data_IF_154135259607
#
_entry.id   IF_154135259607
#
_cell.length_a   1.000
_cell.length_b   1.000
_cell.length_c   1.000
_cell.angle_alpha   90.00
_cell.angle_beta   90.00
_cell.angle_gamma   90.00
#
_symmetry.space_group_name_H-M   'P 1'
#
loop_
_entity.id
_entity.type
_entity.pdbx_description
1 polymer ?
#
# COMPACT_ATOMS: atom_id res chain seq x y z
N UNK A 1 2.39 -29.76 3.66
CA UNK A 1 1.52 -29.99 4.48
C UNK A 1 2.11 -29.49 5.94
N UNK A 2 2.82 -28.31 6.09
CA UNK A 2 2.99 -27.70 7.14
C UNK A 2 2.07 -27.00 7.91
N UNK A 3 1.48 -26.16 7.54
CA UNK A 3 0.37 -25.13 8.06
C UNK A 3 -0.41 -25.39 9.35
N UNK A 4 -0.57 -27.11 9.42
CA UNK A 4 -1.99 -27.67 9.96
C UNK A 4 -1.47 -28.34 10.98
N UNK A 5 -0.19 -28.75 11.15
CA UNK A 5 0.34 -29.50 12.15
C UNK A 5 0.48 -28.75 13.58
N UNK A 6 0.47 -27.90 13.68
CA UNK A 6 0.51 -27.29 14.93
C UNK A 6 -1.09 -26.40 15.42
N UNK A 7 -1.77 -27.11 14.93
CA UNK A 7 -3.52 -26.57 15.01
C UNK A 7 -4.29 -27.73 15.70
N UNK A 8 -4.93 -27.20 17.21
CA UNK A 8 -5.24 -28.48 17.74
C UNK A 8 -6.97 -28.89 17.07
N UNK A 9 -7.36 -28.47 15.70
CA UNK A 9 -8.64 -28.61 15.25
C UNK A 9 -8.09 -29.80 14.89
N UNK A 10 -9.08 -31.04 14.69
CA UNK A 10 -9.38 -32.65 14.46
C UNK A 10 -10.17 -32.04 12.85
N UNK A 11 -9.49 -32.21 11.71
CA UNK A 11 -10.03 -32.15 10.25
C UNK A 11 -10.31 -33.63 9.49
N UNK A 12 -11.60 -33.67 9.57
CA UNK A 12 -11.92 -35.07 8.87
C UNK A 12 -11.54 -35.37 7.73
N UNK A 13 -10.79 -36.66 7.17
CA UNK A 13 -10.17 -37.07 5.93
C UNK A 13 -11.22 -36.37 4.89
N UNK A 14 -12.34 -36.79 5.22
CA UNK A 14 -13.16 -36.44 3.95
C UNK A 14 -13.58 -35.00 3.43
N UNK A 15 -13.42 -34.65 4.92
CA UNK A 15 -13.33 -33.03 4.36
C UNK A 15 -11.99 -32.61 3.81
N UNK A 16 -11.51 -33.26 4.10
CA UNK A 16 -9.46 -32.73 3.43
C UNK A 16 -9.72 -33.40 1.41
N UNK A 17 -10.25 -34.54 2.07
CA UNK A 17 -10.27 -34.85 0.14
C UNK A 17 -11.64 -34.27 -0.28
N UNK A 18 -12.36 -33.96 0.33
CA UNK A 18 -13.64 -32.86 -0.26
C UNK A 18 -12.85 -31.46 -0.94
N UNK A 19 -12.13 -30.90 0.26
CA UNK A 19 -11.24 -29.77 -0.68
C UNK A 19 -10.40 -30.19 -1.28
N UNK A 20 -9.68 -31.12 -1.44
CA UNK A 20 -8.35 -31.46 -2.60
C UNK A 20 -9.12 -31.49 -3.82
N UNK A 21 -10.54 -32.02 -4.29
CA UNK A 21 -10.72 -32.52 -5.28
C UNK A 21 -11.75 -31.35 -5.68
N UNK A 22 -11.97 -30.05 -5.33
CA UNK A 22 -13.14 -29.02 -5.17
C UNK A 22 -12.45 -28.34 -6.36
N UNK A 23 -13.43 -28.31 -7.87
CA UNK A 23 -13.15 -27.21 -8.85
C UNK A 23 -13.14 -25.49 -8.52
N UNK A 24 -11.95 -25.14 -8.93
CA UNK A 24 -11.70 -23.94 -9.18
C UNK A 24 -13.14 -22.73 -8.43
N UNK A 25 -13.43 -21.90 -7.84
CA UNK A 25 -14.17 -21.24 -7.85
C UNK A 25 -14.74 -20.10 -8.86
N UNK A 26 -15.42 -19.63 -9.21
CA UNK A 26 -15.61 -18.72 -9.65
C UNK A 26 -15.36 -17.18 -9.46
N UNK A 27 -14.85 -17.03 -8.38
CA UNK A 27 -14.27 -15.99 -8.31
C UNK A 27 -12.95 -16.33 -8.68
N UNK A 28 -12.44 -17.42 -8.37
CA UNK A 28 -10.78 -17.94 -8.73
C UNK A 28 -10.70 -17.82 -10.11
N UNK A 29 -11.65 -18.42 -11.01
CA UNK A 29 -11.38 -18.22 -12.29
C UNK A 29 -11.89 -16.87 -13.53
N UNK A 30 -12.60 -16.05 -12.58
CA UNK A 30 -12.43 -14.45 -13.23
C UNK A 30 -11.22 -13.48 -12.20
N UNK A 31 -10.78 -13.99 -11.35
CA UNK A 31 -9.32 -13.57 -10.86
C UNK A 31 -8.48 -14.03 -11.51
N UNK A 32 -8.50 -14.79 -12.07
CA UNK A 32 -7.60 -15.29 -13.29
C UNK A 32 -7.10 -14.46 -14.94
N UNK A 33 -8.46 -14.48 -14.96
CA UNK A 33 -8.95 -13.60 -16.14
C UNK A 33 -8.28 -12.18 -16.39
N UNK A 34 -8.71 -11.59 -14.80
CA UNK A 34 -8.60 -10.54 -14.80
C UNK A 34 -7.02 -9.96 -14.61
N UNK A 35 -5.99 -11.25 -13.69
CA UNK A 35 -5.20 -10.98 -13.66
C UNK A 35 -4.54 -11.31 -15.26
N UNK A 36 -4.85 -12.26 -16.44
CA UNK A 36 -4.15 -11.84 -17.48
C UNK A 36 -4.21 -10.62 -18.28
N UNK A 37 -5.12 -10.13 -17.75
CA UNK A 37 -5.28 -8.72 -18.41
C UNK A 37 -4.70 -7.98 -18.10
N UNK A 38 -4.35 -8.15 -16.38
CA UNK A 38 -3.23 -6.91 -15.99
C UNK A 38 -1.98 -6.75 -16.25
N UNK A 39 -2.04 -8.20 -16.80
CA UNK A 39 0.08 -8.45 -17.28
C UNK A 39 -0.23 -7.73 -18.52
N UNK A 40 -1.13 -8.38 -19.35
CA UNK A 40 -1.00 -7.71 -20.98
C UNK A 40 -1.03 -5.95 -20.80
N UNK A 41 -1.69 -5.02 -19.79
CA UNK A 41 -1.79 -3.73 -19.65
C UNK A 41 -0.65 -3.64 -19.73
N UNK A 42 -0.03 -4.17 -18.62
CA UNK A 42 1.57 -3.90 -17.63
C UNK A 42 2.52 -3.68 -18.50
N UNK A 43 2.85 -4.88 -19.34
CA UNK A 43 3.61 -5.07 -20.45
C UNK A 43 3.10 -3.74 -21.38
N UNK A 44 2.32 -4.00 -21.83
CA UNK A 44 1.85 -2.55 -23.20
C UNK A 44 2.49 -1.20 -22.50
N UNK A 45 2.21 -0.69 -21.40
CA UNK A 45 2.58 0.58 -20.69
C UNK A 45 4.14 0.16 -19.65
N UNK A 46 4.78 -0.26 -20.40
CA UNK A 46 6.17 -0.74 -19.93
C UNK A 46 6.64 -0.99 -18.57
N UNK A 47 5.83 -1.23 -17.95
CA UNK A 47 6.05 -1.55 -16.53
C UNK A 47 5.81 -0.69 -15.30
N UNK A 48 5.19 0.93 -16.17
CA UNK A 48 4.86 1.79 -15.75
C UNK A 48 3.71 2.10 -14.90
N UNK A 49 2.95 0.94 -14.70
CA UNK A 49 1.74 1.60 -14.07
C UNK A 49 1.68 0.78 -12.61
N UNK A 50 1.12 1.44 -12.33
CA UNK A 50 0.74 1.14 -10.58
C UNK A 50 -0.74 1.06 -10.28
N UNK A 51 -0.83 0.48 -9.27
CA UNK A 51 -2.53 -0.07 -9.13
C UNK A 51 -3.36 1.06 -9.65
N UNK A 52 -3.17 2.47 -9.45
CA UNK A 52 -4.74 3.67 -9.62
C UNK A 52 -4.47 3.70 -10.99
N UNK A 53 -3.55 3.77 -11.78
CA UNK A 53 -3.18 3.85 -13.13
C UNK A 53 -3.96 2.37 -13.88
N UNK A 54 -3.56 1.03 -13.53
CA UNK A 54 -3.71 -0.12 -13.81
C UNK A 54 -5.58 -0.22 -13.72
N UNK A 55 -5.99 0.24 -12.83
CA UNK A 55 -7.57 0.05 -12.53
C UNK A 55 -8.29 0.79 -13.85
N UNK A 56 -7.82 2.15 -13.81
CA UNK A 56 -8.64 3.23 -14.77
C UNK A 56 -8.22 2.69 -16.35
N UNK A 57 -7.05 1.78 -16.54
CA UNK A 57 -6.78 1.18 -17.66
C UNK A 57 -7.69 -0.31 -17.83
N UNK A 58 -8.05 -0.87 -17.13
CA UNK A 58 -8.94 -2.28 -17.19
C UNK A 58 -10.19 -1.79 -17.35
N UNK A 59 -10.85 -0.87 -16.67
CA UNK A 59 -12.19 -0.38 -16.36
C UNK A 59 -12.32 0.23 -17.61
N UNK A 60 -11.60 0.96 -18.67
CA UNK A 60 -11.78 1.65 -19.87
C UNK A 60 -11.86 0.86 -21.22
N UNK A 61 -10.57 -0.73 -20.80
CA UNK A 61 -11.06 -0.85 -21.88
C UNK A 61 -12.49 -2.36 -22.22
N UNK A 62 -13.04 -2.08 -20.50
CA UNK A 62 -14.78 -3.13 -20.73
C UNK A 62 -14.51 -4.36 -20.77
N UNK A 63 -13.61 -4.97 -21.34
CA UNK A 63 -13.98 -6.64 -21.93
C UNK A 63 -14.23 -7.17 -19.86
N UNK A 64 -13.99 -6.88 -19.21
CA UNK A 64 -14.60 -7.57 -17.57
C UNK A 64 -14.98 -7.43 -17.11
N UNK A 65 -16.05 -6.13 -17.56
CA UNK A 65 -16.62 -5.61 -16.50
C UNK A 65 -15.92 -4.47 -15.55
N UNK A 66 -16.98 -3.58 -14.75
CA UNK A 66 -16.14 -3.48 -13.81
C UNK A 66 -15.35 -3.88 -12.96
N UNK A 67 -14.44 -3.65 -12.48
CA UNK A 67 -13.35 -4.12 -11.74
C UNK A 67 -13.12 -3.00 -10.43
N UNK A 68 -13.46 -3.52 -9.03
CA UNK A 68 -12.93 -2.74 -8.04
C UNK A 68 -11.95 -2.60 -7.90
N UNK A 69 -10.92 -1.26 -6.99
CA UNK A 69 -9.98 -1.04 -7.28
C UNK A 69 -9.24 -2.28 -5.92
N UNK A 70 -9.50 -2.28 -5.33
CA UNK A 70 -9.14 -3.47 -4.29
C UNK A 70 -9.16 -4.64 -4.66
N UNK A 71 -9.43 -4.82 -5.58
CA UNK A 71 -9.26 -6.21 -6.65
C UNK A 71 -7.87 -6.24 -7.52
N UNK A 72 -8.06 -5.05 -8.29
CA UNK A 72 -6.48 -4.96 -8.38
C UNK A 72 -6.03 -4.74 -7.63
N UNK A 73 -5.64 -3.97 -6.89
CA UNK A 73 -4.58 -4.18 -5.76
C UNK A 73 -4.31 -5.50 -5.31
N UNK A 74 -4.65 -6.25 -4.59
CA UNK A 74 -4.71 -7.89 -4.32
C UNK A 74 -3.71 -8.59 -5.81
N UNK A 75 -4.28 -8.47 -6.56
CA UNK A 75 -4.41 -9.24 -7.48
C UNK A 75 -2.43 -8.77 -8.27
N UNK A 76 -2.18 -7.45 -7.93
CA UNK A 76 -0.77 -7.04 -8.41
C UNK A 76 -0.07 -7.25 -7.20
N UNK A 77 -0.37 -7.20 -5.90
CA UNK A 77 0.09 -7.68 -4.82
C UNK A 77 0.55 -9.48 -4.69
N UNK A 78 -0.38 -10.15 -5.45
CA UNK A 78 0.16 -11.61 -5.38
C UNK A 78 0.97 -11.94 -6.31
N UNK A 79 0.89 -11.37 -7.58
CA UNK A 79 1.47 -11.54 -8.90
C UNK A 79 2.91 -10.66 -8.43
N UNK A 80 3.09 -9.95 -7.55
CA UNK A 80 4.30 -8.84 -7.56
C UNK A 80 4.57 -7.62 -8.47
N UNK A 81 3.42 -7.53 -9.47
CA UNK A 81 3.09 -6.66 -10.42
C UNK A 81 3.09 -5.60 -9.45
N UNK A 82 4.76 -3.95 -9.84
CA UNK A 82 4.56 -3.12 -8.93
C UNK A 82 5.33 -2.08 -10.50
N UNK A 83 3.88 -0.94 -10.42
CA UNK A 83 4.22 0.19 -10.88
C UNK A 83 5.69 1.31 -10.49
N UNK A 84 6.56 1.85 -11.55
CA UNK A 84 7.43 2.58 -11.61
C UNK A 84 7.42 3.88 -10.28
N UNK A 85 8.19 3.80 -8.91
CA UNK A 85 7.77 4.99 -8.34
C UNK A 85 9.09 6.20 -8.33
N UNK A 86 8.91 7.02 -8.32
CA UNK A 86 9.78 8.15 -8.59
C UNK A 86 10.27 8.18 -6.77
N UNK A 87 11.24 7.97 -6.90
CA UNK A 87 12.04 7.96 -5.25
C UNK A 87 11.99 9.52 -5.13
N UNK A 88 11.60 9.65 -3.38
CA UNK A 88 11.64 11.44 -3.60
C UNK A 88 12.91 11.89 -3.23
N UNK A 89 13.48 12.26 -3.69
CA UNK A 89 14.53 13.61 -3.58
C UNK A 89 14.69 14.17 -1.98
N UNK A 90 15.81 13.79 -1.15
CA UNK A 90 16.08 14.30 0.20
C UNK A 90 16.04 15.80 -0.05
N UNK A 91 15.32 16.84 0.55
CA UNK A 91 15.16 18.09 0.38
C UNK A 91 16.75 18.62 0.88
N UNK A 92 17.18 19.46 -0.45
CA UNK A 92 18.36 19.90 -0.38
C UNK A 92 18.88 20.94 0.56
N UNK A 93 17.93 21.66 0.61
CA UNK A 93 17.68 22.89 1.72
C UNK A 93 18.55 22.72 2.63
N UNK A 94 19.51 23.17 3.23
CA UNK A 94 20.22 23.14 4.64
C UNK A 94 19.75 24.59 4.86
N UNK A 95 19.01 25.07 5.90
CA UNK A 95 19.21 26.32 6.98
C UNK A 95 20.78 26.69 6.40
N UNK A 96 20.70 28.33 6.18
CA UNK A 96 22.12 28.82 6.48
C UNK A 96 22.78 28.41 8.25
N UNK A 97 23.61 28.60 8.20
CA UNK A 97 24.11 28.58 9.97
C UNK A 97 23.70 29.74 10.57
N UNK A 98 23.67 29.38 11.49
CA UNK A 98 22.78 30.32 12.62
C UNK A 98 24.01 31.94 12.23
N UNK A 99 25.26 31.97 12.53
CA UNK A 99 25.44 33.38 12.14
C UNK A 99 25.43 33.66 10.45
N UNK A 100 24.91 32.95 9.71
CA UNK A 100 24.89 33.66 8.57
C UNK A 100 23.14 34.33 8.32
N UNK A 101 22.53 34.14 9.67
CA UNK A 101 20.78 34.10 9.37
C UNK A 101 20.69 35.59 9.52
N UNK A 102 20.29 36.84 8.49
CA UNK A 102 20.46 37.76 8.51
C UNK A 102 19.39 38.23 10.40
N UNK A 103 19.86 39.06 10.77
CA UNK A 103 19.21 39.77 12.02
C UNK A 103 17.57 40.27 11.78
N UNK A 104 16.67 40.15 12.46
CA UNK A 104 15.66 40.45 12.72
C UNK A 104 15.37 41.71 13.02
N UNK A 105 15.13 42.65 12.40
CA UNK A 105 15.28 44.39 12.32
C UNK A 105 13.86 44.71 13.06
N UNK A 106 12.91 43.78 13.10
CA UNK A 106 11.60 44.32 13.09
C UNK A 106 11.37 43.62 14.69
N UNK A 107 12.42 43.12 15.76
CA UNK A 107 12.04 43.14 17.15
C UNK A 107 10.69 42.23 17.08
N UNK A 108 10.43 41.27 16.21
CA UNK A 108 9.43 40.33 16.59
C UNK A 108 9.88 38.91 17.71
N UNK A 109 8.78 39.02 18.34
CA UNK A 109 8.64 37.96 20.05
C UNK A 109 8.53 36.89 19.43
N UNK A 110 9.57 36.25 19.04
CA UNK A 110 9.27 34.79 18.27
C UNK A 110 9.34 33.49 20.06
N UNK A 111 9.33 33.83 21.31
CA UNK A 111 9.27 33.51 22.17
C UNK A 111 7.88 32.34 21.92
N UNK A 112 8.35 31.37 22.43
CA UNK A 112 6.72 30.07 22.54
C UNK A 112 6.56 30.52 24.05
N UNK A 113 5.68 31.26 24.43
CA UNK A 113 5.22 31.20 26.15
C UNK A 113 5.11 28.84 26.09
N UNK A 114 5.24 28.97 27.60
CA UNK A 114 4.79 27.50 27.86
C UNK A 114 3.83 26.72 27.72
N UNK A 115 3.26 25.93 27.10
CA UNK A 115 2.25 24.79 26.69
C UNK A 115 1.26 24.92 28.04
N UNK A 116 0.34 25.43 28.52
CA UNK A 116 -0.41 25.30 29.65
C UNK A 116 -0.91 23.80 29.96
N UNK A 117 -0.74 23.02 29.13
CA UNK A 117 -0.75 21.11 29.44
C UNK A 117 0.70 21.14 29.45
N UNK A 118 1.28 21.35 30.16
CA UNK A 118 2.92 20.65 30.65
C UNK A 118 3.22 21.80 31.52
N UNK A 119 2.21 22.14 32.84
CA UNK A 119 2.73 22.83 34.13
C UNK A 119 2.44 21.79 35.19
N UNK A 120 1.58 20.49 34.61
CA UNK A 120 1.28 19.63 36.23
C UNK A 120 2.26 18.35 36.28
N UNK A 121 3.66 18.60 35.97
CA UNK A 121 4.98 17.76 36.00
C UNK A 121 5.97 18.12 36.99
N UNK A 122 5.46 18.63 38.13
CA UNK A 122 6.60 18.91 39.30
C UNK A 122 6.26 19.63 40.73
N UNK A 123 5.54 19.31 41.36
CA UNK A 123 6.04 19.68 42.74
C UNK A 123 6.83 18.88 43.47
N UNK A 124 8.17 19.56 43.95
CA UNK A 124 8.97 18.68 44.55
C UNK A 124 8.62 18.59 46.25
N UNK A 125 9.47 17.58 46.86
CA UNK A 125 10.04 17.31 48.10
C UNK A 125 9.13 17.88 48.91
#
# INVERSE_FOLDING_TARGET
>A
MRALRNTSAKIALSTYYAFKSRPASARSIRDKQISQSLHQIFEDNYSCYGVRKMWAAINREGHLGHVARCTVERLMAIEGLRGIRRRKKKPSTRSADAGDCPVDLVDRDFEVGPDPRMVDTLMPA
#
